data_IF_645025405170
#
_entry.id   IF_645025405170
#
_cell.length_a   1.000
_cell.length_b   1.000
_cell.length_c   1.000
_cell.angle_alpha   90.00
_cell.angle_beta   90.00
_cell.angle_gamma   90.00
#
_symmetry.space_group_name_H-M   'P 1'
#
loop_
_entity.id
_entity.type
_entity.pdbx_description
1 polymer ?
#
# COMPACT_ATOMS: atom_id res chain seq x y z
N UNK A 1 14.84 -14.27 18.03
CA UNK A 1 13.69 -13.29 18.46
C UNK A 1 14.50 -12.22 17.60
N UNK A 2 13.42 -11.89 16.31
CA UNK A 2 13.23 -11.38 14.87
C UNK A 2 11.82 -10.97 14.51
N UNK A 3 11.01 -10.24 14.94
CA UNK A 3 9.63 -10.04 14.77
C UNK A 3 9.26 -8.75 15.43
N UNK A 4 9.79 -7.88 15.60
CA UNK A 4 9.74 -6.41 16.31
C UNK A 4 10.86 -5.47 15.46
N UNK A 5 11.41 -6.35 14.81
CA UNK A 5 11.82 -5.09 13.55
C UNK A 5 11.17 -5.03 12.43
N UNK A 6 10.63 -6.34 11.66
CA UNK A 6 9.84 -6.34 10.39
C UNK A 6 8.43 -5.77 10.73
N UNK A 7 7.76 -5.70 11.68
CA UNK A 7 6.82 -4.57 12.07
C UNK A 7 6.87 -3.20 11.78
N UNK A 8 8.07 -2.44 12.65
CA UNK A 8 8.55 -1.01 12.12
C UNK A 8 8.24 -0.69 10.87
N UNK A 9 9.26 -1.53 10.15
CA UNK A 9 9.76 -1.51 8.67
C UNK A 9 8.34 -2.15 8.02
N UNK A 10 7.66 -2.33 7.96
CA UNK A 10 6.32 -2.60 7.45
C UNK A 10 5.14 -1.45 7.72
N UNK A 11 5.12 -1.28 8.73
CA UNK A 11 4.89 0.50 9.20
C UNK A 11 5.06 1.46 8.48
N UNK A 12 6.63 2.01 8.32
CA UNK A 12 7.00 2.98 7.47
C UNK A 12 7.11 3.17 5.81
N UNK A 13 6.89 1.72 5.62
CA UNK A 13 6.49 1.04 3.96
C UNK A 13 5.28 1.46 4.00
N UNK A 14 4.07 1.29 4.46
CA UNK A 14 3.11 1.31 4.28
C UNK A 14 2.21 3.25 4.63
N UNK A 15 3.00 3.37 5.64
CA UNK A 15 3.16 5.03 5.71
C UNK A 15 3.38 6.02 4.40
N UNK A 16 4.93 5.43 3.90
CA UNK A 16 5.06 6.04 2.65
C UNK A 16 4.37 5.89 1.52
N UNK A 17 3.72 4.38 1.49
CA UNK A 17 2.89 4.25 0.10
C UNK A 17 1.51 5.01 0.13
N UNK A 18 0.75 5.27 1.71
CA UNK A 18 -0.41 6.41 2.36
C UNK A 18 -0.28 7.43 1.56
N UNK A 19 1.03 8.17 1.87
CA UNK A 19 1.48 9.58 1.65
C UNK A 19 1.51 9.81 -0.16
N UNK A 20 1.83 8.82 -0.66
CA UNK A 20 2.41 8.50 -1.98
C UNK A 20 0.76 8.69 -3.11
N UNK A 21 -0.54 7.55 -2.21
CA UNK A 21 -1.84 7.57 -3.01
C UNK A 21 -2.20 8.84 -2.57
N UNK A 22 -2.02 9.54 -1.66
CA UNK A 22 -2.80 10.63 -1.15
C UNK A 22 -2.13 12.28 -1.40
N UNK A 23 -0.86 12.09 -2.23
CA UNK A 23 -0.03 12.99 -2.94
C UNK A 23 -0.74 12.66 -4.63
N UNK A 24 -0.83 11.75 -5.16
CA UNK A 24 -1.36 11.00 -6.37
C UNK A 24 -3.04 10.98 -6.44
N UNK A 25 -3.63 11.15 -5.03
CA UNK A 25 -4.91 10.32 -5.41
C UNK A 25 -5.95 11.11 -6.42
N UNK A 26 -5.49 12.64 -7.25
CA UNK A 26 -5.75 12.91 -7.87
C UNK A 26 -5.56 12.64 -9.80
N UNK A 27 -4.61 12.05 -9.86
CA UNK A 27 -4.01 10.97 -10.63
C UNK A 27 -4.54 9.75 -10.84
N UNK A 28 -4.88 9.06 -9.80
CA UNK A 28 -5.48 7.80 -9.35
C UNK A 28 -4.39 7.02 -9.65
N UNK A 29 -3.18 6.79 -8.83
CA UNK A 29 -2.01 5.94 -9.58
C UNK A 29 -2.55 4.35 -9.31
N UNK A 30 -2.02 3.44 -10.32
CA UNK A 30 -2.28 2.40 -10.13
C UNK A 30 -1.50 1.73 -8.96
N UNK A 31 -2.06 0.69 -8.13
CA UNK A 31 -1.38 -0.29 -7.38
C UNK A 31 0.14 -0.68 -7.98
N UNK A 32 0.33 -1.15 -9.23
CA UNK A 32 2.08 -1.07 -9.33
C UNK A 32 2.64 0.20 -9.66
N UNK A 33 2.68 1.38 -9.71
CA UNK A 33 3.45 2.73 -9.31
C UNK A 33 3.45 2.72 -8.25
N UNK A 34 2.85 2.68 -7.03
CA UNK A 34 2.56 2.70 -5.65
C UNK A 34 3.64 1.42 -5.00
N UNK A 35 3.57 0.36 -5.49
CA UNK A 35 4.61 -1.07 -5.29
C UNK A 35 5.72 -0.57 -5.24
N UNK A 36 5.98 -0.35 -6.72
CA UNK A 36 7.52 0.30 -7.16
C UNK A 36 8.04 1.76 -6.77
N UNK A 37 7.03 2.82 -6.01
CA UNK A 37 7.25 3.72 -5.33
C UNK A 37 7.88 3.14 -3.98
N UNK A 38 7.34 2.52 -2.98
CA UNK A 38 7.53 1.41 -2.03
C UNK A 38 8.24 0.22 -2.11
N UNK A 39 9.19 0.02 -3.52
CA UNK A 39 9.87 -0.92 -3.40
C UNK A 39 9.11 -2.57 -3.16
N UNK A 40 7.84 -2.28 -2.99
CA UNK A 40 7.33 -3.90 -2.97
C UNK A 40 6.57 -4.26 -3.94
N UNK A 41 6.29 -5.82 -3.98
CA UNK A 41 6.05 -6.41 -5.15
C UNK A 41 4.50 -6.04 -4.98
N UNK A 42 4.15 -5.55 -5.91
CA UNK A 42 2.19 -4.75 -6.34
C UNK A 42 1.19 -5.96 -5.31
N UNK A 43 1.57 -7.20 -5.46
CA UNK A 43 0.53 -8.29 -4.81
C UNK A 43 0.46 -8.46 -3.13
N UNK A 44 1.64 -8.03 -2.90
CA UNK A 44 2.07 -7.87 -1.23
C UNK A 44 1.31 -6.67 -1.10
N UNK A 45 1.72 -5.51 -1.26
CA UNK A 45 0.94 -4.20 -1.11
C UNK A 45 -0.02 -4.66 -1.48
N UNK A 46 -1.06 -4.79 -2.16
CA UNK A 46 -2.43 -5.94 -2.14
C UNK A 46 -3.06 -5.73 -0.94
N UNK A 47 -2.26 -7.25 -0.24
CA UNK A 47 -2.64 -8.21 1.16
C UNK A 47 -2.47 -6.37 2.10
N UNK A 48 -1.38 -6.49 2.10
CA UNK A 48 -0.87 -5.14 3.13
C UNK A 48 -2.05 -4.44 3.33
N UNK A 49 -2.47 -3.72 2.40
CA UNK A 49 -3.83 -3.09 2.10
C UNK A 49 -4.69 -3.45 2.74
N UNK A 50 -4.85 -5.00 2.41
CA UNK A 50 -6.60 -5.61 2.61
C UNK A 50 -6.41 -5.58 4.14
N UNK A 51 -5.38 -5.90 4.61
CA UNK A 51 -4.83 -6.07 6.59
C UNK A 51 -4.88 -4.54 6.90
N UNK A 52 -4.13 -3.36 6.73
CA UNK A 52 -4.05 -2.50 7.39
C UNK A 52 -5.34 -1.44 6.98
N UNK A 53 -5.55 -1.77 5.98
CA UNK A 53 -7.35 -0.56 5.50
C UNK A 53 -8.62 -1.46 6.07
N UNK A 54 -8.68 -2.58 6.19
CA UNK A 54 -9.96 -3.46 6.11
C UNK A 54 -11.02 -3.16 4.66
N UNK A 55 -10.11 -2.86 3.92
CA UNK A 55 -11.02 -2.26 2.90
C UNK A 55 -10.18 -3.72 1.50
N UNK A 56 -11.85 -4.53 0.72
CA UNK A 56 -10.92 -5.67 0.46
C UNK A 56 -10.38 -5.02 -1.22
N UNK A 57 -9.61 -5.52 -1.86
CA UNK A 57 -9.28 -4.92 -3.25
C UNK A 57 -9.73 -4.70 -4.19
N UNK A 58 -10.79 -5.41 -4.24
CA UNK A 58 -12.44 -5.01 -5.05
C UNK A 58 -12.78 -3.18 -4.85
N UNK A 59 -13.17 -2.76 -3.64
CA UNK A 59 -13.57 -1.88 -3.42
C UNK A 59 -12.04 -0.64 -3.45
N UNK A 60 -11.44 -1.30 -3.46
CA UNK A 60 -9.68 -0.54 -3.74
C UNK A 60 -9.92 -0.44 -5.09
N UNK A 61 -10.15 -0.94 -5.69
CA UNK A 61 -10.39 -1.21 -7.01
C UNK A 61 -11.16 0.24 -8.09
N UNK A 62 -12.36 -0.22 -7.44
CA UNK A 62 -13.47 0.38 -7.49
C UNK A 62 -13.33 2.62 -6.86
N UNK A 63 -12.51 2.09 -5.77
CA UNK A 63 -11.81 3.64 -5.95
C UNK A 63 -11.14 4.59 -7.08
N UNK A 64 -10.28 3.44 -7.38
CA UNK A 64 -9.63 3.91 -8.91
C UNK A 64 -10.33 3.84 -9.98
N UNK A 65 -11.77 3.83 -9.94
CA UNK A 65 -12.80 3.94 -11.05
C UNK A 65 -13.49 5.22 -10.57
#
# INVERSE_FOLDING_TARGET
MNGHDERCRAYETVARAIRFVRQHCLCQPGLQEIAEHVGMSPFHLQRTFSVWAGISPKRFLQSLT
#
